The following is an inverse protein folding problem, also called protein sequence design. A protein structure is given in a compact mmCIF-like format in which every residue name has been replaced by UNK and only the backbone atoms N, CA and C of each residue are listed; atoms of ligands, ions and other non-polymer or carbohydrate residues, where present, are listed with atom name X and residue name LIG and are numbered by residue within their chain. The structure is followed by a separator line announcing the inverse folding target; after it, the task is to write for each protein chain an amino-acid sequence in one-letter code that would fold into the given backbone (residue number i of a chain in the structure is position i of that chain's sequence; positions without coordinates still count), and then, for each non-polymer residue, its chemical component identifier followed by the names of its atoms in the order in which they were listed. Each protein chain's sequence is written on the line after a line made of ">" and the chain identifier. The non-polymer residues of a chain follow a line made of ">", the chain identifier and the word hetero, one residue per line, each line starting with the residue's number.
data_IF_741767497048
#
_entry.id   IF_741767497048
#
_cell.length_a   1.000
_cell.length_b   1.000
_cell.length_c   1.000
_cell.angle_alpha   90.00
_cell.angle_beta   90.00
_cell.angle_gamma   90.00
#
_symmetry.space_group_name_H-M   'P 1'
#
loop_
_entity.id
_entity.type
_entity.pdbx_description
1 polymer ?
#
# COMPACT_ATOMS: atom_id res chain seq x y z
N UNK A 1 -2.08 -20.70 0.46
CA UNK A 1 -1.75 -19.94 0.45
C UNK A 1 -1.13 -19.37 -1.18
N UNK A 2 -0.05 -19.56 -0.89
CA UNK A 2 0.87 -19.30 -2.04
C UNK A 2 0.51 -19.79 -3.65
N UNK A 3 -0.83 -21.03 -3.72
CA UNK A 3 -0.88 -20.99 -5.08
C UNK A 3 -2.92 -19.83 -5.22
N UNK A 4 -3.05 -19.55 -3.78
CA UNK A 4 -3.82 -18.38 -4.00
C UNK A 4 -2.98 -17.44 -4.48
N UNK A 5 -2.08 -16.72 -3.85
CA UNK A 5 -1.31 -15.42 -4.52
C UNK A 5 -0.54 -15.95 -5.58
N UNK A 6 -0.63 -17.06 -6.01
CA UNK A 6 0.18 -17.01 -7.56
C UNK A 6 -1.22 -16.77 -8.70
N UNK A 7 -2.45 -17.01 -8.23
CA UNK A 7 -3.68 -17.12 -9.24
C UNK A 7 -3.70 -15.55 -9.12
N UNK A 8 -4.31 -14.81 -7.95
CA UNK A 8 -4.15 -13.36 -7.84
C UNK A 8 -3.21 -12.95 -8.23
N UNK A 9 -1.62 -12.85 -8.29
CA UNK A 9 -1.08 -12.42 -9.13
C UNK A 9 -0.95 -12.56 -11.01
N UNK A 10 -0.93 -13.59 -11.31
CA UNK A 10 -1.76 -13.77 -12.63
C UNK A 10 -2.73 -13.22 -13.18
N UNK A 11 -4.30 -12.98 -12.50
CA UNK A 11 -5.19 -12.05 -12.64
C UNK A 11 -5.00 -11.04 -12.63
N UNK A 12 -3.91 -10.22 -12.13
CA UNK A 12 -4.04 -8.81 -11.49
C UNK A 12 -2.73 -8.34 -12.58
N UNK A 13 -2.52 -9.09 -13.27
CA UNK A 13 -1.01 -8.96 -13.96
C UNK A 13 -1.14 -7.64 -14.71
N UNK A 14 -2.01 -7.66 -15.69
CA UNK A 14 -2.22 -6.95 -16.59
C UNK A 14 -2.32 -5.12 -15.72
N UNK A 15 -2.87 -5.18 -15.05
CA UNK A 15 -2.72 -4.10 -14.39
C UNK A 15 -1.77 -4.00 -13.70
N UNK A 16 -1.28 -4.28 -12.84
CA UNK A 16 0.18 -4.42 -12.12
C UNK A 16 1.13 -3.60 -13.36
N UNK A 17 1.14 -4.52 -14.27
CA UNK A 17 2.53 -3.76 -15.55
C UNK A 17 1.91 -2.57 -16.33
N UNK A 18 0.39 -2.73 -16.12
CA UNK A 18 -0.21 -1.03 -16.57
C UNK A 18 0.11 -0.04 -15.66
N UNK A 19 0.02 -0.11 -14.57
CA UNK A 19 0.53 1.07 -13.05
C UNK A 19 1.96 1.01 -13.19
N UNK A 20 2.85 0.12 -13.28
CA UNK A 20 4.45 -0.06 -13.49
C UNK A 20 4.72 0.89 -15.03
N UNK A 21 4.40 0.35 -15.74
CA UNK A 21 4.71 1.26 -17.03
C UNK A 21 4.32 2.84 -16.79
N UNK A 22 3.02 3.34 -16.59
CA UNK A 22 2.91 4.87 -16.00
C UNK A 22 3.54 5.48 -14.87
N UNK A 23 4.54 5.04 -14.21
CA UNK A 23 5.24 5.19 -13.16
C UNK A 23 3.96 5.47 -12.27
N UNK A 24 3.19 4.73 -11.45
CA UNK A 24 2.07 5.18 -10.82
C UNK A 24 2.48 5.41 -9.28
N UNK A 25 2.32 6.24 -9.14
CA UNK A 25 2.66 6.14 -7.16
C UNK A 25 2.03 5.32 -6.48
N UNK A 26 0.92 4.70 -7.20
CA UNK A 26 0.31 3.86 -6.24
C UNK A 26 0.90 2.52 -6.53
N UNK A 27 1.86 2.17 -7.61
CA UNK A 27 2.92 0.85 -7.74
C UNK A 27 3.90 1.16 -6.78
N UNK A 28 4.11 2.72 -6.38
CA UNK A 28 5.75 2.70 -5.79
C UNK A 28 5.12 2.00 -4.39
N UNK A 29 4.13 2.50 -4.43
CA UNK A 29 3.58 2.14 -2.83
C UNK A 29 3.82 0.43 -2.39
N UNK A 30 3.61 -0.72 -3.59
CA UNK A 30 3.20 -1.98 -3.19
C UNK A 30 4.43 -2.14 -4.24
N UNK A 31 4.97 -2.24 -5.15
CA UNK A 31 6.01 -2.65 -5.31
C UNK A 31 7.20 -3.60 -4.43
N UNK A 32 7.15 -2.66 -3.14
CA UNK A 32 8.57 -3.83 -2.08
C UNK A 32 7.72 -4.87 -1.04
N UNK A 33 6.46 -4.87 -1.56
CA UNK A 33 5.34 -6.19 -0.81
C UNK A 33 5.35 -7.21 -1.98
N UNK A 34 5.05 -6.65 -3.10
CA UNK A 34 5.11 -7.88 -4.57
C UNK A 34 6.53 -8.55 -4.56
N UNK A 35 7.68 -7.95 -4.51
CA UNK A 35 9.17 -8.07 -4.18
C UNK A 35 8.80 -9.02 -3.26
N UNK A 36 9.11 -8.63 -2.22
CA UNK A 36 9.25 -9.77 -0.80
C UNK A 36 8.35 -10.82 -0.84
N UNK A 37 6.66 -11.01 -1.30
CA UNK A 37 5.51 -12.21 -1.51
C UNK A 37 6.59 -12.93 -2.17
N UNK A 38 6.58 -12.44 -4.38
CA UNK A 38 7.76 -13.19 -4.66
C UNK A 38 8.81 -13.58 -4.16
N UNK A 39 9.63 -13.35 -3.58
CA UNK A 39 10.92 -14.09 -2.71
C UNK A 39 10.44 -15.12 -2.16
N UNK A 40 9.33 -15.17 -0.89
CA UNK A 40 9.31 -16.01 -0.54
C UNK A 40 8.57 -16.95 -0.80
N UNK A 41 7.48 -16.56 -2.02
CA UNK A 41 7.26 -17.65 -2.87
C UNK A 41 7.74 -18.45 -3.56
N UNK A 42 9.25 -18.03 -3.71
CA UNK A 42 10.05 -18.90 -4.44
C UNK A 42 11.14 -19.46 -3.90
N UNK A 43 11.20 -19.41 -2.31
CA UNK A 43 11.74 -20.24 -1.56
C UNK A 43 11.84 -21.42 -1.37
N UNK A 44 12.39 -22.68 -1.04
CA UNK A 44 12.09 -24.04 -1.25
C UNK A 44 11.44 -24.10 0.38
N UNK A 45 10.51 -24.76 0.61
CA UNK A 45 9.67 -25.95 2.02
C UNK A 45 10.68 -25.54 3.13
N UNK A 46 11.67 -26.03 3.17
CA UNK A 46 12.68 -26.13 4.63
C UNK A 46 13.34 -24.78 4.69
N UNK A 47 12.92 -23.71 3.99
CA UNK A 47 13.50 -22.13 4.15
C UNK A 47 12.89 -21.39 4.71
N UNK A 48 11.40 -21.52 4.52
CA UNK A 48 10.15 -20.53 5.22
C UNK A 48 9.87 -21.01 6.82
N UNK A 49 10.46 -20.04 7.45
CA UNK A 49 10.07 -20.19 8.67
C UNK A 49 8.52 -19.53 9.09
N UNK A 50 8.14 -19.99 10.07
CA UNK A 50 6.61 -18.61 11.16
C UNK A 50 6.51 -17.63 10.63
N UNK A 51 8.27 -16.68 10.73
CA UNK A 51 8.06 -15.52 10.46
C UNK A 51 8.19 -14.78 8.90
N UNK A 52 8.25 -15.93 8.16
CA UNK A 52 8.03 -15.52 6.76
C UNK A 52 7.33 -15.99 6.19
N UNK A 53 6.46 -17.03 6.88
CA UNK A 53 5.04 -17.63 6.89
C UNK A 53 4.31 -16.59 7.07
N UNK A 54 3.91 -15.75 8.54
CA UNK A 54 3.11 -14.45 8.84
C UNK A 54 3.61 -13.16 8.03
N UNK A 55 4.64 -13.07 7.33
CA UNK A 55 4.76 -11.59 6.50
C UNK A 55 4.44 -12.00 5.17
N UNK A 56 4.12 -13.44 4.42
CA UNK A 56 3.78 -13.51 3.73
C UNK A 56 1.88 -13.60 3.44
N UNK A 57 1.54 -13.78 4.80
CA UNK A 57 0.26 -14.00 5.19
C UNK A 57 -0.50 -12.70 5.37
N UNK A 58 0.55 -11.95 5.89
CA UNK A 58 0.14 -10.50 6.36
C UNK A 58 0.18 -9.32 5.13
N UNK A 59 1.09 -10.00 4.34
CA UNK A 59 1.10 -8.94 2.83
C UNK A 59 0.87 -9.26 1.86
N UNK A 60 0.30 -10.42 1.65
CA UNK A 60 -1.05 -11.13 0.88
C UNK A 60 -2.24 -10.79 0.94
N UNK A 61 -2.83 -10.72 2.40
CA UNK A 61 -4.01 -10.03 2.48
C UNK A 61 -3.77 -8.38 2.44
N UNK A 62 -2.99 -7.71 2.85
CA UNK A 62 -2.65 -6.52 2.52
C UNK A 62 -2.70 -6.45 1.21
N UNK A 63 -2.22 -6.73 0.65
CA UNK A 63 -2.00 -6.13 -1.31
C UNK A 63 -3.46 -6.94 -2.18
N UNK A 64 -3.97 -7.76 -1.57
CA UNK A 64 -5.10 -8.25 -1.99
C UNK A 64 -6.15 -7.29 -1.95
N UNK A 65 -6.40 -6.56 -0.59
CA UNK A 65 -7.86 -5.75 -0.54
C UNK A 65 -7.24 -3.93 -0.99
N UNK A 66 -5.88 -4.15 -1.39
CA UNK A 66 -5.71 -2.73 -1.48
C UNK A 66 -5.40 -2.72 -3.72
N UNK A 67 -5.23 -3.74 -4.22
CA UNK A 67 -5.71 -4.03 -5.70
C UNK A 67 -7.05 -4.00 -5.52
N UNK A 68 -7.46 -4.51 -4.76
CA UNK A 68 -9.00 -4.84 -5.67
C UNK A 68 -10.06 -3.46 -5.27
N UNK A 69 -9.25 -2.45 -4.17
CA UNK A 69 -10.13 -1.38 -4.15
C UNK A 69 -9.60 -0.44 -5.59
N UNK A 70 -8.42 -0.29 -5.94
CA UNK A 70 -8.04 0.27 -7.31
C UNK A 70 -9.24 -0.25 -8.58
N UNK A 71 -8.76 -1.66 -8.56
CA UNK A 71 -9.82 -2.39 -9.39
C UNK A 71 -11.16 -1.66 -9.31
N UNK A 72 -11.68 -1.60 -8.15
CA UNK A 72 -13.16 -1.33 -7.50
C UNK A 72 -13.17 0.50 -8.26
N UNK A 73 -12.54 1.24 -7.91
CA UNK A 73 -12.58 2.64 -8.31
C UNK A 73 -12.35 2.79 -9.72
N UNK A 74 -11.42 2.14 -10.71
CA UNK A 74 -11.46 2.11 -11.91
C UNK A 74 -12.24 1.54 -12.63
N UNK A 75 -12.98 0.68 -12.56
CA UNK A 75 -14.04 -0.08 -12.87
C UNK A 75 -15.48 1.12 -12.67
N UNK A 76 -15.79 1.48 -11.43
CA UNK A 76 -16.96 2.21 -10.98
C UNK A 76 -16.77 3.23 -11.98
N UNK A 77 -15.90 4.07 -11.06
CA UNK A 77 -15.55 5.42 -11.15
C UNK A 77 -15.34 5.91 -12.49
N UNK A 78 -14.50 5.12 -13.07
CA UNK A 78 -14.12 5.90 -14.36
C UNK A 78 -14.03 4.98 -15.67
N UNK A 79 -14.73 3.95 -15.24
CA UNK A 79 -15.43 2.92 -16.39
C UNK A 79 -13.91 2.19 -17.32
N UNK A 80 -13.09 1.68 -16.49
CA UNK A 80 -12.36 1.45 -17.00
C UNK A 80 -10.92 2.11 -17.43
N UNK A 81 -11.08 3.69 -17.44
CA UNK A 81 -9.95 4.83 -18.10
C UNK A 81 -9.10 4.91 -17.05
N UNK A 82 -7.88 4.11 -17.51
CA UNK A 82 -6.90 3.67 -16.42
C UNK A 82 -6.40 5.76 -16.33
N UNK A 83 -6.19 6.37 -17.72
CA UNK A 83 -5.75 7.62 -18.24
C UNK A 83 -6.30 9.23 -17.27
N UNK A 84 -7.54 8.71 -17.16
CA UNK A 84 -8.73 9.06 -16.03
C UNK A 84 -8.55 8.79 -14.46
N UNK A 85 -8.64 7.65 -14.32
CA UNK A 85 -8.17 7.31 -13.08
C UNK A 85 -6.93 7.77 -12.37
N UNK A 86 -5.57 7.81 -13.31
CA UNK A 86 -4.35 8.63 -12.61
C UNK A 86 -4.41 9.72 -12.91
N UNK A 87 -4.98 10.73 -13.15
CA UNK A 87 -5.30 12.40 -12.80
C UNK A 87 -6.05 12.33 -11.51
N UNK A 88 -6.28 11.34 -10.61
CA UNK A 88 -6.59 11.47 -9.10
C UNK A 88 -5.65 10.21 -8.46
N UNK A 89 -4.45 9.71 -8.97
CA UNK A 89 -4.08 9.02 -8.17
C UNK A 89 -2.95 9.33 -6.91
N UNK A 90 -2.88 10.61 -6.82
CA UNK A 90 -2.23 11.55 -5.46
C UNK A 90 -3.49 11.39 -4.58
N UNK A 91 -4.67 11.78 -4.76
CA UNK A 91 -5.64 11.49 -4.01
C UNK A 91 -6.37 10.08 -3.46
N UNK A 92 -6.33 9.27 -4.30
CA UNK A 92 -5.89 7.69 -4.02
C UNK A 92 -4.86 7.22 -3.01
N UNK A 93 -3.86 7.79 -3.38
CA UNK A 93 -2.86 7.51 -2.70
C UNK A 93 -2.74 7.55 -1.31
N UNK A 94 -3.36 9.06 -0.98
CA UNK A 94 -3.80 9.84 0.27
C UNK A 94 -4.71 9.14 1.13
N UNK A 95 -6.17 8.49 -0.01
CA UNK A 95 -6.79 8.15 0.59
C UNK A 95 -6.30 6.54 1.52
N UNK A 96 -5.50 5.62 0.59
CA UNK A 96 -5.24 4.53 0.93
C UNK A 96 -3.84 4.93 2.28
N UNK A 97 -3.66 5.56 2.38
CA UNK A 97 -2.60 5.98 3.37
C UNK A 97 -2.90 6.57 4.82
N UNK A 98 -4.54 6.92 4.61
CA UNK A 98 -5.12 7.37 5.76
C UNK A 98 -5.79 6.35 6.04
N UNK A 99 -6.66 5.47 5.63
CA UNK A 99 -6.52 4.04 6.09
C UNK A 99 -5.46 3.53 6.64
N UNK A 100 -4.15 2.98 6.11
CA UNK A 100 -3.11 2.64 6.77
C UNK A 100 -2.56 3.02 8.19
N UNK A 101 -3.02 4.74 8.12
CA UNK A 101 -2.72 5.02 9.49
C UNK A 101 -4.07 4.33 10.52
N UNK A 102 -5.29 4.78 10.05
CA UNK A 102 -6.27 4.09 11.01
C UNK A 102 -6.15 2.78 11.87
N UNK A 103 -5.51 1.64 11.04
CA UNK A 103 -5.15 0.38 11.32
C UNK A 103 -4.08 0.80 11.79
N UNK A 104 -2.85 1.05 11.80
CA UNK A 104 -1.62 1.27 12.72
C UNK A 104 -2.05 1.75 13.98
N UNK A 105 -3.40 3.26 14.06
CA UNK A 105 -3.57 3.54 15.20
C UNK A 105 -4.64 2.60 15.97
N UNK A 106 -5.21 1.61 15.56
CA UNK A 106 -6.04 0.60 15.57
C UNK A 106 -4.84 -0.86 16.31
N UNK A 107 -4.04 -0.83 15.88
CA UNK A 107 -2.92 -1.74 16.54
C UNK A 107 -2.47 -1.83 17.47
N UNK A 108 -2.18 -0.03 17.66
CA UNK A 108 -1.59 0.34 18.63
C UNK A 108 -2.70 0.83 20.12
N UNK A 109 -3.68 0.62 19.91
CA UNK A 109 -4.84 0.71 21.21
C UNK A 109 -5.28 2.34 21.59
N UNK A 110 -4.80 2.92 20.58
CA UNK A 110 -5.06 4.77 21.10
C UNK A 110 -6.68 4.79 20.98
N UNK A 111 -6.58 5.91 21.85
CA UNK A 111 -8.32 6.41 21.66
C UNK A 111 -8.06 7.34 20.50
N UNK A 112 -9.14 6.89 19.71
CA UNK A 112 -9.12 7.19 17.98
C UNK A 112 -10.26 8.21 17.64
N UNK A 113 -11.08 8.19 18.60
CA UNK A 113 -12.38 9.11 18.12
C UNK A 113 -12.25 10.49 17.20
N UNK A 114 -11.41 11.16 18.25
CA UNK A 114 -11.15 12.25 17.49
C UNK A 114 -10.64 12.47 16.07
N UNK A 115 -9.12 11.48 16.22
CA UNK A 115 -8.40 10.91 14.69
C UNK A 115 -8.99 10.24 13.60
N UNK A 116 -9.92 9.09 13.90
CA UNK A 116 -11.12 9.10 13.09
C UNK A 116 -12.05 9.62 12.32
N UNK A 117 -12.07 10.75 13.16
CA UNK A 117 -13.43 11.52 12.76
C UNK A 117 -12.78 12.73 11.67
N UNK A 118 -11.90 13.41 12.40
CA UNK A 118 -10.57 13.95 11.20
C UNK A 118 -10.13 13.39 10.19
N UNK A 119 -9.63 11.96 10.00
CA UNK A 119 -9.56 10.94 8.81
C UNK A 119 -10.56 10.74 8.14
N UNK A 120 -11.84 10.36 8.78
CA UNK A 120 -13.12 10.31 7.90
C UNK A 120 -13.12 11.50 6.71
N UNK A 121 -13.16 13.25 7.49
CA UNK A 121 -13.39 14.18 6.91
C UNK A 121 -12.21 14.40 5.63
N UNK A 122 -11.55 14.17 6.30
CA UNK A 122 -9.98 13.89 5.05
C UNK A 122 -10.80 13.32 3.53
N UNK A 123 -10.93 11.69 3.99
CA UNK A 123 -11.29 10.91 3.11
C UNK A 123 -12.61 11.24 2.26
N UNK A 124 -13.70 11.67 3.16
CA UNK A 124 -14.79 12.47 2.31
C UNK A 124 -14.64 13.76 1.40
N UNK A 125 -13.93 14.70 1.95
CA UNK A 125 -13.24 15.15 0.83
C UNK A 125 -12.37 14.95 -0.16
N UNK A 126 -11.75 14.04 0.26
CA UNK A 126 -10.85 13.26 -1.19
C UNK A 126 -12.04 12.69 -2.09
N UNK A 127 -13.18 11.87 -1.49
CA UNK A 127 -13.84 11.29 -2.31
C UNK A 127 -15.10 12.19 -2.72
N UNK A 128 -15.50 13.28 -2.44
CA UNK A 128 -16.37 14.58 -3.14
C UNK A 128 -15.28 14.93 -4.09
N UNK A 129 -13.87 15.43 -4.13
CA UNK A 129 -12.95 15.76 -5.27
C UNK A 129 -13.29 14.53 -6.44
N UNK A 130 -12.94 13.54 -6.01
CA UNK A 130 -13.03 12.40 -7.25
C UNK A 130 -14.66 12.15 -7.90
N UNK A 131 -15.41 12.06 -7.06
CA UNK A 131 -16.78 11.77 -7.98
C UNK A 131 -17.74 12.97 -8.50
N UNK A 132 -17.02 13.98 -8.14
CA UNK A 132 -17.83 15.27 -8.63
C UNK A 132 -16.34 15.56 -10.14
N UNK A 133 -15.28 15.01 -9.93
CA UNK A 133 -14.63 15.20 -10.86
C UNK A 133 -13.85 17.06 -10.58
N UNK A 134 -13.98 17.27 -9.34
CA UNK A 134 -13.34 18.54 -9.19
C UNK A 134 -11.70 18.66 -9.39
N UNK A 135 -11.20 19.95 -9.92
CA UNK A 135 -9.88 19.74 -9.95
C UNK A 135 -9.45 19.85 -8.39
N UNK A 136 -8.32 19.19 -8.19
CA UNK A 136 -6.97 19.82 -7.54
C UNK A 136 -6.28 20.16 -7.89
N UNK A 137 -5.21 20.92 -6.74
CA UNK A 137 -4.11 21.31 -6.43
C UNK A 137 -3.08 20.69 -5.40
N UNK A 138 -2.10 21.21 -4.92
CA UNK A 138 -0.94 20.77 -4.31
C UNK A 138 -1.43 21.17 -3.09
N UNK A 139 -2.43 22.28 -3.21
CA UNK A 139 -2.54 22.83 -1.56
C UNK A 139 -3.83 22.47 -1.04
N UNK A 140 -4.39 21.15 -1.58
CA UNK A 140 -5.22 20.22 -1.25
C UNK A 140 -4.62 19.07 -0.40
N UNK A 141 -3.43 19.01 -0.81
CA UNK A 141 -2.61 18.17 -0.10
C UNK A 141 -1.74 18.14 0.87
N UNK A 142 -1.37 19.44 0.47
CA UNK A 142 -1.14 20.47 2.10
C UNK A 142 -1.53 20.61 3.10
N UNK A 143 -2.63 20.66 2.90
CA UNK A 143 -3.49 20.89 3.83
C UNK A 143 -4.30 19.40 4.74
N UNK A 144 -3.96 18.39 3.89
CA UNK A 144 -4.09 17.22 4.63
C UNK A 144 -2.88 16.67 5.48
N UNK A 145 -1.57 17.53 4.92
CA UNK A 145 -0.54 16.56 5.75
C UNK A 145 -0.55 17.72 7.02
N UNK A 146 -1.20 18.71 7.12
CA UNK A 146 -1.54 19.27 7.91
C UNK A 146 -2.04 19.33 9.27
N UNK A 147 -2.82 18.49 8.95
CA UNK A 147 -4.29 18.06 9.75
C UNK A 147 -3.35 16.90 10.29
N UNK A 148 -3.33 15.97 9.17
CA UNK A 148 -2.43 14.55 10.03
C UNK A 148 -1.04 14.82 11.06
N UNK A 149 -0.33 15.45 10.44
CA UNK A 149 0.89 16.25 11.48
C UNK A 149 0.49 16.64 12.34
N UNK A 150 -1.06 17.30 12.60
CA UNK A 150 -0.99 17.91 14.30
C UNK A 150 -2.12 16.63 15.00
N UNK A 151 -1.98 16.10 14.23
CA UNK A 151 -2.81 14.63 15.21
C UNK A 151 -1.81 13.56 15.35
N UNK A 152 -0.70 13.25 14.78
CA UNK A 152 0.15 12.19 15.22
C UNK A 152 1.02 12.80 16.49
N UNK A 153 1.41 12.22 17.34
CA UNK A 153 2.19 12.80 18.34
C UNK A 153 3.57 12.43 17.78
N UNK A 154 4.10 13.71 17.89
CA UNK A 154 5.70 13.42 17.24
C UNK A 154 6.33 12.55 18.05
N UNK A 155 6.19 11.51 19.33
CA UNK A 155 6.87 11.05 19.94
C UNK A 155 6.84 9.20 19.48
N UNK A 156 5.37 8.96 18.42
CA UNK A 156 4.85 8.24 18.01
C UNK A 156 5.64 7.62 16.48
N UNK A 157 6.32 6.61 16.41
CA UNK A 157 6.73 6.05 15.37
C UNK A 157 5.17 5.12 14.90
N UNK A 158 4.49 5.88 13.74
CA UNK A 158 4.01 4.75 13.37
C UNK A 158 3.96 4.20 11.99
N UNK A 159 4.33 2.60 11.53
CA UNK A 159 4.57 2.04 10.61
C UNK A 159 3.26 1.66 9.82
N UNK A 160 2.84 2.49 8.80
CA UNK A 160 2.23 1.53 7.70
C UNK A 160 3.00 0.46 7.34
N UNK A 161 1.92 -0.25 6.29
CA UNK A 161 2.22 -2.30 6.02
C UNK A 161 2.93 -1.81 4.94
N UNK A 162 3.19 -0.88 4.03
CA UNK A 162 3.83 -0.36 3.08
C UNK A 162 5.29 0.07 3.30
N UNK A 163 5.28 0.51 4.92
CA UNK A 163 6.69 1.13 5.12
C UNK A 163 7.48 -0.50 6.22
N UNK A 164 7.15 -1.33 6.23
CA UNK A 164 7.17 -2.12 7.34
C UNK A 164 7.55 -3.35 6.25
N UNK A 165 7.05 -3.57 4.76
CA UNK A 165 7.57 -4.72 4.41
C UNK A 165 8.74 -3.44 3.17
N UNK A 166 8.55 -2.27 2.92
CA UNK A 166 10.13 -1.57 2.41
C UNK A 166 11.40 -2.14 3.27
N UNK A 167 11.17 -2.12 4.50
CA UNK A 167 11.77 -2.46 5.48
C UNK A 167 12.54 -4.19 5.63
N UNK A 168 11.29 -5.00 5.41
CA UNK A 168 11.88 -6.43 5.09
C UNK A 168 12.39 -6.80 3.66
N UNK A 169 11.72 -5.65 2.76
CA UNK A 169 12.90 -6.07 1.34
C UNK A 169 14.09 -5.74 1.40
N UNK A 170 14.53 -4.37 1.74
CA UNK A 170 15.99 -4.13 2.36
C UNK A 170 16.59 -5.07 3.08
N UNK A 171 16.02 -5.49 4.24
CA UNK A 171 16.85 -6.31 4.96
C UNK A 171 16.92 -8.16 4.14
N UNK A 172 15.86 -8.50 3.26
CA UNK A 172 15.91 -9.89 2.56
C UNK A 172 16.41 -9.90 1.77
N UNK A 173 16.88 -8.33 0.84
CA UNK A 173 18.00 -8.51 -0.46
C UNK A 173 19.23 -7.95 -0.05
N UNK A 174 19.50 -7.15 1.09
CA UNK A 174 20.61 -7.27 1.56
C UNK A 174 21.09 -8.65 2.17
N UNK A 175 20.21 -9.06 2.72
CA UNK A 175 21.18 -10.99 3.11
C UNK A 175 21.38 -11.95 1.98
N UNK A 176 20.42 -11.29 0.65
CA UNK A 176 20.88 -12.06 -0.47
C UNK A 176 22.36 -11.74 -1.41
N UNK A 177 22.55 -10.00 -1.00
CA UNK A 177 24.18 -9.58 -1.44
C UNK A 177 24.88 -10.25 -0.73
N UNK A 178 24.64 -10.52 0.54
CA UNK A 178 25.69 -11.36 1.47
C UNK A 178 25.77 -13.06 1.03
N UNK A 179 25.24 -13.56 0.14
CA UNK A 179 25.52 -15.13 0.08
C UNK A 179 26.10 -14.91 -1.00
N UNK A 180 26.95 -14.12 -1.29
CA UNK A 180 28.63 -14.00 -2.35
C UNK A 180 29.92 -14.47 -1.75
N UNK A 181 29.69 -13.66 -1.06
CA UNK A 181 31.23 -13.67 -0.03
C UNK A 181 31.69 -14.87 1.08
N UNK A 182 31.54 -16.46 0.86
CA UNK A 182 31.72 -17.24 1.53
C UNK A 182 31.69 -18.28 0.48
N UNK A 183 32.21 -18.33 -0.66
CA UNK A 183 32.93 -19.60 -1.32
C UNK A 183 34.28 -18.86 -1.70
N UNK A 184 35.65 -19.18 -0.81
CA UNK A 184 36.69 -19.42 -0.89
C UNK A 184 37.30 -20.76 -0.51
#
# INVERSE_FOLDING_TARGET
>A
MYKDYEYWYKENKDLLEHLEHHKSLLYDDYRDIIAVLNYIKGLDASEIDNDLEVIFDEGYAYIYDRINYIKTCLKQDFIGDLHAFLKYEELFRYYLFIEDLIDAYLREDMDTKTIKEAFSDIQNKILDIINNRKPFGREVLEEFDMIVSSLIPSNKMLQTVPQVFNQINDELLIMKDHKHFDQE
#
